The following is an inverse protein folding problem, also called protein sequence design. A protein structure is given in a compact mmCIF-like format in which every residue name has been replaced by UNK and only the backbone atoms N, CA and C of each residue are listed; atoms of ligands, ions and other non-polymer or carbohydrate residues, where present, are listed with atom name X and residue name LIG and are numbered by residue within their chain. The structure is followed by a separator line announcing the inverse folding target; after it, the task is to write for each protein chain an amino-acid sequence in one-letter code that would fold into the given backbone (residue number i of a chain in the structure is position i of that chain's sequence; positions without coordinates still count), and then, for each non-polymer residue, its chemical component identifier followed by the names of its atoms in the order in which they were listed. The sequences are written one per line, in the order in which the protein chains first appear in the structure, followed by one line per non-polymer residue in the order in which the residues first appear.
data_IF_215956781369
#
_entry.id   IF_215956781369
#
_cell.length_a   1.000
_cell.length_b   1.000
_cell.length_c   1.000
_cell.angle_alpha   90.00
_cell.angle_beta   90.00
_cell.angle_gamma   90.00
#
_symmetry.space_group_name_H-M   'P 1'
#
loop_
_entity.id
_entity.type
_entity.pdbx_description
1 polymer ?
#
# COMPACT_ATOMS: atom_id res chain seq x y z
N UNK A 1 -17.28 -13.56 -14.07
CA UNK A 1 -17.09 -14.29 -12.45
C UNK A 1 -17.42 -13.12 -11.64
N UNK A 2 -18.56 -13.41 -10.42
CA UNK A 2 -19.24 -12.05 -9.54
C UNK A 2 -17.88 -11.94 -8.55
N UNK A 3 -17.08 -10.68 -8.45
CA UNK A 3 -15.84 -10.98 -7.28
C UNK A 3 -17.22 -11.18 -6.17
N UNK A 4 -16.71 -12.61 -5.70
CA UNK A 4 -16.98 -12.16 -3.81
C UNK A 4 -16.61 -11.33 -3.22
N UNK A 5 -17.49 -10.74 -2.16
CA UNK A 5 -16.68 -9.57 -1.40
C UNK A 5 -15.40 -9.86 -0.82
N UNK A 6 -14.16 -9.63 -0.61
CA UNK A 6 -13.30 -10.00 0.21
C UNK A 6 -13.48 -9.97 1.77
N UNK A 7 -13.94 -10.35 2.38
CA UNK A 7 -14.11 -9.96 4.03
C UNK A 7 -13.30 -9.95 5.02
N UNK A 8 -12.00 -10.13 4.72
CA UNK A 8 -11.18 -10.22 5.16
C UNK A 8 -9.61 -9.74 4.51
N UNK A 9 -8.35 -8.94 5.06
CA UNK A 9 -7.21 -8.84 4.53
C UNK A 9 -6.52 -10.53 5.23
N UNK A 10 -5.36 -11.13 3.88
CA UNK A 10 -4.81 -12.20 4.19
C UNK A 10 -3.69 -11.90 2.99
N UNK A 11 -2.71 -12.98 3.27
CA UNK A 11 -1.80 -12.82 2.10
C UNK A 11 -2.26 -12.81 0.58
N UNK A 12 -2.61 -12.87 0.47
CA UNK A 12 -3.35 -13.16 -1.27
C UNK A 12 -3.83 -11.95 -1.61
N UNK A 13 -5.31 -11.41 -0.78
CA UNK A 13 -5.23 -10.10 -0.76
C UNK A 13 -4.61 -9.13 -0.93
N UNK A 14 -3.69 -9.34 -0.09
CA UNK A 14 -2.24 -7.99 -0.58
C UNK A 14 -1.55 -8.53 -2.09
N UNK A 15 -0.98 -10.00 -2.21
CA UNK A 15 -0.61 -9.77 -3.18
C UNK A 15 -1.74 -9.28 -4.92
N UNK A 16 -2.71 -9.24 -4.70
CA UNK A 16 -3.83 -8.91 -5.53
C UNK A 16 -3.99 -7.52 -5.36
N UNK A 17 -3.66 -7.11 -4.34
CA UNK A 17 -3.59 -5.40 -4.23
C UNK A 17 -2.72 -5.05 -5.02
N UNK A 18 -1.49 -5.37 -4.45
CA UNK A 18 -0.29 -5.11 -5.46
C UNK A 18 -0.39 -4.96 -6.83
N UNK A 19 -0.70 -6.46 -7.43
CA UNK A 19 -0.94 -6.41 -8.89
C UNK A 19 -2.02 -4.85 -9.32
N UNK A 20 -3.15 -5.07 -8.62
CA UNK A 20 -4.06 -4.25 -8.68
C UNK A 20 -3.18 -2.91 -8.90
N UNK A 21 -2.77 -2.83 -8.00
CA UNK A 21 -1.88 -1.03 -7.24
C UNK A 21 -1.73 -0.82 -8.76
N UNK A 22 -0.44 -1.56 -9.29
CA UNK A 22 0.85 -1.63 -9.98
C UNK A 22 -0.16 -1.63 -11.19
N UNK A 23 -1.09 -2.00 -11.87
CA UNK A 23 -1.73 -1.91 -13.16
C UNK A 23 -2.59 -0.76 -13.16
N UNK A 24 -2.89 -0.25 -11.86
CA UNK A 24 -3.68 1.23 -12.05
C UNK A 24 -2.62 1.93 -12.20
N UNK A 25 -1.67 2.13 -11.31
CA UNK A 25 -0.75 3.22 -11.44
C UNK A 25 -0.03 3.08 -13.16
N UNK A 26 0.27 2.47 -13.67
CA UNK A 26 0.95 1.91 -15.15
C UNK A 26 -0.10 2.61 -15.93
N UNK A 27 -1.39 2.67 -16.04
CA UNK A 27 -2.91 3.55 -16.79
C UNK A 27 -2.07 5.03 -16.56
N UNK A 28 -2.58 5.07 -15.17
CA UNK A 28 -2.35 6.65 -14.88
C UNK A 28 -1.39 7.30 -14.81
N UNK A 29 -0.07 6.53 -14.88
CA UNK A 29 1.53 7.41 -15.22
C UNK A 29 1.47 8.79 -15.53
N UNK A 30 1.15 8.61 -17.27
CA UNK A 30 1.08 9.94 -17.80
C UNK A 30 0.53 10.77 -17.38
N UNK A 31 -0.69 10.52 -16.92
CA UNK A 31 -1.58 11.54 -16.29
C UNK A 31 -1.08 12.24 -15.19
N UNK A 32 -0.46 11.72 -14.64
CA UNK A 32 -0.16 12.12 -13.01
C UNK A 32 1.21 12.63 -13.41
N UNK A 33 2.11 12.25 -14.41
CA UNK A 33 2.81 13.01 -14.74
C UNK A 33 2.98 14.55 -15.06
N UNK A 34 1.53 14.51 -16.40
CA UNK A 34 1.07 15.71 -16.88
C UNK A 34 0.71 16.47 -15.48
N UNK A 35 -0.22 16.06 -14.67
CA UNK A 35 -0.59 17.23 -13.41
C UNK A 35 0.16 17.17 -12.28
N UNK A 36 1.73 17.09 -12.86
CA UNK A 36 2.77 17.29 -11.56
C UNK A 36 2.98 18.76 -11.86
N UNK A 37 2.28 19.71 -10.91
CA UNK A 37 2.66 21.16 -11.56
C UNK A 37 3.24 22.10 -10.29
N UNK A 38 3.13 21.52 -9.54
CA UNK A 38 4.42 21.57 -7.81
C UNK A 38 5.05 21.27 -7.38
N UNK A 39 6.18 21.65 -6.47
CA UNK A 39 6.71 22.82 -7.37
C UNK A 39 7.79 22.83 -7.98
N UNK A 40 8.19 21.68 -8.34
CA UNK A 40 9.19 21.57 -9.69
C UNK A 40 7.99 20.64 -10.84
N UNK A 41 8.17 21.34 -11.82
CA UNK A 41 7.72 19.97 -12.99
C UNK A 41 8.22 19.48 -13.46
N UNK A 42 9.14 18.05 -12.88
CA UNK A 42 10.17 17.17 -13.42
C UNK A 42 9.23 16.12 -14.00
N UNK A 43 8.21 15.94 -14.19
CA UNK A 43 7.14 14.94 -14.68
C UNK A 43 7.31 13.87 -14.77
N UNK A 44 8.26 13.17 -13.60
CA UNK A 44 8.12 12.26 -12.92
C UNK A 44 7.14 11.16 -11.89
N UNK A 45 6.61 11.79 -11.57
CA UNK A 45 5.32 12.02 -10.07
C UNK A 45 4.76 10.23 -10.11
N UNK A 46 4.25 10.50 -11.37
CA UNK A 46 3.47 8.93 -12.06
C UNK A 46 4.22 8.25 -12.15
N UNK A 47 5.53 8.11 -12.85
CA UNK A 47 6.85 7.23 -12.97
C UNK A 47 7.70 6.72 -11.42
N UNK A 48 8.13 7.94 -10.73
CA UNK A 48 8.20 7.47 -9.35
C UNK A 48 7.36 6.57 -8.70
N UNK A 49 6.27 6.91 -8.95
CA UNK A 49 5.37 5.75 -8.14
C UNK A 49 4.94 4.49 -8.32
N UNK A 50 5.04 4.47 -9.85
CA UNK A 50 4.64 2.91 -10.96
C UNK A 50 6.27 1.85 -10.44
N UNK A 51 7.16 2.88 -10.74
CA UNK A 51 8.56 2.07 -10.15
C UNK A 51 8.58 1.50 -8.46
N UNK A 52 7.97 2.17 -7.96
CA UNK A 52 8.09 1.85 -6.36
C UNK A 52 7.45 0.80 -6.53
N UNK A 53 5.80 1.01 -6.21
CA UNK A 53 4.93 -0.05 -6.53
C UNK A 53 5.39 -1.15 -7.41
N UNK A 54 6.19 -0.91 -8.18
CA UNK A 54 6.67 -2.17 -9.35
C UNK A 54 7.87 -3.52 -8.15
N UNK A 55 8.31 -2.39 -7.25
CA UNK A 55 9.61 -3.07 -6.90
C UNK A 55 8.58 -4.07 -5.30
N UNK A 56 7.48 -3.24 -4.91
CA UNK A 56 7.08 -3.45 -4.11
C UNK A 56 6.11 -4.86 -4.05
N UNK A 57 5.50 -5.17 -5.37
CA UNK A 57 4.82 -6.32 -5.95
C UNK A 57 5.85 -7.28 -6.21
N UNK A 58 7.36 -6.95 -7.01
CA UNK A 58 8.09 -8.08 -7.80
C UNK A 58 8.88 -8.33 -5.89
N UNK A 59 8.40 -7.86 -4.98
CA UNK A 59 8.85 -8.22 -3.46
C UNK A 59 7.92 -9.45 -2.81
N UNK A 60 6.80 -9.04 -2.66
CA UNK A 60 5.62 -9.88 -2.54
C UNK A 60 5.65 -11.42 -3.59
N UNK A 61 5.69 -11.36 -4.61
CA UNK A 61 5.61 -12.16 -5.61
C UNK A 61 6.90 -13.04 -5.30
N UNK A 62 8.34 -12.54 -5.29
CA UNK A 62 9.57 -13.20 -4.75
C UNK A 62 8.95 -14.37 -3.11
N UNK A 63 7.93 -14.08 -2.44
CA UNK A 63 7.68 -14.14 -1.45
C UNK A 63 6.81 -15.80 -1.23
N UNK A 64 5.86 -15.22 -2.61
CA UNK A 64 5.26 -16.53 -3.04
C UNK A 64 5.71 -17.37 -3.72
N UNK A 65 6.99 -16.99 -4.44
CA UNK A 65 7.28 -18.39 -5.09
C UNK A 65 8.34 -18.98 -4.50
N UNK A 66 9.06 -18.20 -3.35
CA UNK A 66 9.60 -19.05 -2.15
C UNK A 66 8.88 -20.46 -1.62
N UNK A 67 7.87 -19.69 -1.38
CA UNK A 67 6.57 -21.18 -0.86
C UNK A 67 5.81 -22.00 -1.28
N UNK A 68 6.44 -21.47 -2.69
CA UNK A 68 5.62 -22.87 -4.32
C UNK A 68 6.63 -24.18 -3.74
N UNK A 69 7.58 -24.04 -3.38
CA UNK A 69 9.15 -25.00 -3.25
C UNK A 69 8.56 -25.56 -1.83
N UNK A 70 8.15 -25.39 -1.32
CA UNK A 70 8.31 -25.60 0.21
C UNK A 70 6.64 -26.39 0.70
N UNK A 71 5.98 -26.99 1.64
CA UNK A 71 4.46 -27.26 2.03
C UNK A 71 4.03 -26.13 2.82
N UNK A 72 4.42 -24.66 2.62
CA UNK A 72 3.48 -23.87 3.65
C UNK A 72 3.28 -23.33 2.83
N UNK A 73 2.62 -21.99 3.04
CA UNK A 73 1.74 -20.51 2.91
C UNK A 73 2.35 -19.24 3.23
N UNK A 74 2.50 -17.97 2.62
CA UNK A 74 3.02 -17.03 3.24
C UNK A 74 1.77 -16.68 3.93
N UNK A 75 2.68 -16.06 5.00
CA UNK A 75 1.48 -15.35 6.44
C UNK A 75 1.00 -13.94 5.63
N UNK A 76 0.34 -13.38 6.34
CA UNK A 76 -0.57 -11.53 6.10
C UNK A 76 1.15 -11.71 6.46
N UNK A 77 1.80 -11.54 7.23
CA UNK A 77 2.80 -10.61 7.74
C UNK A 77 4.24 -10.89 6.56
N UNK A 78 4.58 -11.86 6.32
CA UNK A 78 5.32 -12.33 5.11
C UNK A 78 5.23 -11.25 3.73
N UNK A 79 3.72 -11.26 3.46
CA UNK A 79 3.54 -10.54 2.64
C UNK A 79 3.54 -9.33 2.60
N UNK A 80 2.68 -8.39 3.72
CA UNK A 80 3.27 -7.10 3.96
C UNK A 80 4.74 -6.70 4.69
N UNK A 81 5.22 -7.14 5.05
CA UNK A 81 6.39 -6.95 5.51
C UNK A 81 7.27 -6.73 3.86
N UNK A 82 7.12 -7.65 3.22
CA UNK A 82 7.75 -8.00 1.55
C UNK A 82 7.29 -6.79 0.57
N UNK A 83 6.10 -6.41 0.93
CA UNK A 83 5.66 -5.18 0.27
C UNK A 83 6.20 -4.14 0.79
N UNK A 84 6.17 -3.68 2.19
CA UNK A 84 6.96 -2.16 2.38
C UNK A 84 8.38 -2.77 2.03
N UNK A 85 9.16 -3.50 2.59
CA UNK A 85 10.55 -3.88 2.02
C UNK A 85 11.06 -3.53 0.89
N UNK A 86 10.20 -4.21 -0.56
CA UNK A 86 10.04 -4.16 -1.77
C UNK A 86 10.34 -2.31 -2.36
N UNK A 87 9.04 -1.44 -1.43
CA UNK A 87 8.89 -0.27 -1.61
C UNK A 87 10.04 0.41 -1.21
N UNK A 88 10.82 0.32 0.10
CA UNK A 88 11.47 1.04 0.36
C UNK A 88 12.96 1.60 -0.28
N UNK A 89 13.15 -0.64 -0.77
CA UNK A 89 14.19 -0.52 -1.35
C UNK A 89 14.33 0.31 -3.02
N UNK A 90 13.03 -0.09 -3.55
CA UNK A 90 12.63 0.39 -5.05
C UNK A 90 12.21 2.03 -5.32
N UNK A 91 12.25 2.53 -3.76
CA UNK A 91 12.07 3.79 -3.82
C UNK A 91 12.41 5.19 -5.05
N UNK A 92 11.54 5.69 -5.76
CA UNK A 92 12.24 6.68 -6.56
C UNK A 92 11.42 8.03 -6.45
N UNK A 93 12.80 9.32 -5.74
CA UNK A 93 12.15 10.25 -5.42
C UNK A 93 11.42 10.63 -4.09
N UNK A 94 10.54 11.86 -4.45
CA UNK A 94 9.89 12.23 -3.01
C UNK A 94 8.46 11.19 -3.45
N UNK A 95 7.93 11.29 -4.39
CA UNK A 95 6.38 10.22 -4.35
C UNK A 95 7.30 8.93 -4.21
N UNK A 96 7.63 8.74 -4.95
CA UNK A 96 8.18 6.72 -4.35
C UNK A 96 8.90 6.76 -2.73
N UNK A 97 9.27 7.32 -2.20
CA UNK A 97 9.37 7.80 -0.68
C UNK A 97 8.89 7.68 -0.25
N UNK A 98 7.49 8.72 -0.55
CA UNK A 98 6.72 8.95 0.63
C UNK A 98 5.42 7.88 0.45
N UNK A 99 5.46 7.15 -0.70
CA UNK A 99 4.44 5.78 -1.24
C UNK A 99 5.44 4.84 -0.39
N UNK A 100 6.75 4.57 -0.21
CA UNK A 100 7.72 3.97 0.47
C UNK A 100 6.58 3.77 2.39
N UNK A 101 7.08 5.43 3.05
CA UNK A 101 6.53 5.42 4.02
C UNK A 101 5.37 5.09 4.33
N UNK A 102 4.28 5.45 3.25
CA UNK A 102 2.58 4.72 3.93
C UNK A 102 2.82 3.17 3.48
N UNK A 103 3.07 2.47 2.88
CA UNK A 103 3.52 1.16 2.83
C UNK A 103 4.21 0.26 4.07
N UNK A 104 4.90 0.75 4.72
CA UNK A 104 5.78 0.42 5.74
C UNK A 104 4.88 1.32 7.23
N UNK A 105 4.06 2.02 7.22
CA UNK A 105 3.23 2.27 8.16
C UNK A 105 2.05 1.34 8.24
N UNK A 106 1.25 1.11 7.44
CA UNK A 106 0.61 -0.33 7.00
C UNK A 106 1.09 -1.29 7.50
N UNK A 107 2.19 -1.99 7.41
CA UNK A 107 3.07 -3.36 7.50
C UNK A 107 3.32 -3.06 9.09
N UNK A 108 3.83 -1.44 9.77
CA UNK A 108 3.99 -1.97 11.40
C UNK A 108 2.20 -2.48 11.80
N UNK A 109 1.54 -2.67 11.83
CA UNK A 109 0.40 -2.35 12.18
C UNK A 109 0.23 -3.97 11.68
N UNK A 110 -0.22 -4.25 10.21
CA UNK A 110 -0.74 -5.47 9.82
C UNK A 110 0.22 -6.81 10.31
N UNK A 111 1.66 -6.25 10.48
CA UNK A 111 2.31 -7.74 10.52
C UNK A 111 2.44 -7.85 12.31
N UNK A 112 1.67 -7.51 13.08
CA UNK A 112 1.61 -7.55 14.74
C UNK A 112 0.53 -8.71 14.67
N UNK A 113 0.16 -9.35 13.64
CA UNK A 113 -1.39 -10.68 14.06
C UNK A 113 -0.68 -11.66 14.19
N UNK A 114 -0.97 -11.66 15.26
CA UNK A 114 -0.75 -13.27 16.14
C UNK A 114 -1.45 -14.82 15.30
N UNK A 115 -0.42 -15.22 14.91
CA UNK A 115 -1.05 -16.83 14.16
C UNK A 115 -0.80 -16.82 12.28
N UNK A 116 -0.75 -18.02 12.16
CA UNK A 116 -0.17 -18.23 10.49
C UNK A 116 -1.67 -18.01 10.27
N UNK A 117 -2.52 -17.75 10.35
CA UNK A 117 -4.09 -17.52 9.68
C UNK A 117 -4.89 -16.19 10.03
N UNK A 118 -4.29 -15.66 10.12
CA UNK A 118 -4.83 -14.04 10.90
C UNK A 118 -5.47 -13.35 9.86
N UNK A 119 -6.72 -13.58 9.63
CA UNK A 119 -7.75 -12.38 8.75
C UNK A 119 -8.11 -11.34 9.49
N UNK A 120 -7.57 -10.52 8.92
CA UNK A 120 -7.58 -8.88 9.40
C UNK A 120 -8.84 -8.00 8.96
N UNK A 121 -9.23 -7.77 10.11
CA UNK A 121 -10.78 -7.26 9.72
C UNK A 121 -10.75 -5.86 9.32
N UNK A 122 -11.88 -5.14 8.98
CA UNK A 122 -12.26 -3.53 8.77
C UNK A 122 -11.41 -2.71 9.81
N UNK A 123 -10.97 -3.16 11.29
CA UNK A 123 -10.59 -2.38 12.31
C UNK A 123 -9.46 -2.16 12.54
N UNK A 124 -8.53 -3.29 12.11
CA UNK A 124 -7.57 -3.13 12.13
C UNK A 124 -7.18 -2.84 10.86
N UNK A 125 -7.67 -2.91 9.75
CA UNK A 125 -7.11 -2.13 8.47
C UNK A 125 -7.44 -0.78 8.67
N UNK A 126 -8.13 -0.22 9.41
CA UNK A 126 -8.87 1.22 9.62
C UNK A 126 -7.16 1.48 10.50
N UNK A 127 -6.81 1.06 11.45
CA UNK A 127 -6.12 1.33 11.91
C UNK A 127 -4.37 1.27 11.13
N UNK A 128 -4.44 0.52 10.21
CA UNK A 128 -2.98 0.51 9.44
C UNK A 128 -3.39 1.59 8.24
N UNK A 129 -4.08 2.24 8.00
CA UNK A 129 -4.43 3.58 7.24
C UNK A 129 -4.00 4.64 7.87
N UNK A 130 -4.68 4.57 9.50
CA UNK A 130 -4.52 5.85 9.81
C UNK A 130 -2.67 5.70 10.47
N UNK A 131 -1.92 4.65 11.10
CA UNK A 131 -0.86 4.99 11.08
C UNK A 131 -0.34 5.36 9.84
N UNK A 132 -0.47 5.11 8.71
CA UNK A 132 0.35 5.09 7.56
C UNK A 132 0.14 6.46 7.46
N UNK A 133 -1.00 6.80 7.55
CA UNK A 133 -1.09 8.62 6.76
C UNK A 133 -0.25 9.49 8.21
N UNK A 134 -0.17 9.32 9.31
CA UNK A 134 0.88 9.72 10.08
C UNK A 134 2.44 9.40 9.94
N UNK A 135 2.06 8.16 9.79
CA UNK A 135 4.23 8.46 9.07
C UNK A 135 4.75 8.71 8.34
N UNK A 136 3.84 9.08 7.12
CA UNK A 136 3.78 9.84 5.73
C UNK A 136 3.53 11.30 6.33
N UNK A 137 3.27 11.51 6.95
CA UNK A 137 3.43 13.34 7.17
C UNK A 137 4.36 13.46 7.90
N UNK A 138 4.85 12.30 9.29
CA UNK A 138 6.02 12.36 9.76
C UNK A 138 7.74 12.51 9.46
N UNK A 139 7.53 11.54 8.02
CA UNK A 139 8.54 10.87 6.98
C UNK A 139 8.55 12.45 5.95
N UNK A 140 8.41 13.66 5.95
CA UNK A 140 7.82 14.98 5.32
C UNK A 140 8.59 16.30 5.99
N UNK A 141 9.76 16.39 5.78
CA UNK A 141 9.87 17.92 6.63
C UNK A 141 8.95 18.68 6.63
N UNK A 142 8.46 18.99 5.75
CA UNK A 142 7.34 20.34 5.37
C UNK A 142 6.52 20.15 4.61
N UNK A 143 5.28 19.26 5.69
CA UNK A 143 4.12 18.48 4.73
C UNK A 143 3.03 20.01 4.15
N UNK A 144 2.50 19.46 2.93
CA UNK A 144 1.94 20.83 2.64
C UNK A 144 0.33 20.14 2.22
N UNK A 145 -0.62 20.46 2.42
CA UNK A 145 -2.07 20.14 2.08
C UNK A 145 -1.81 20.38 0.64
N UNK A 146 -3.12 19.30 0.06
CA UNK A 146 -3.44 19.21 -1.33
C UNK A 146 -2.46 18.46 -1.93
N UNK A 147 -1.48 17.28 -1.07
CA UNK A 147 -0.58 16.34 -1.25
C UNK A 147 -1.50 15.09 -1.74
N UNK A 148 -0.64 14.33 -1.92
CA UNK A 148 -1.18 12.61 -1.35
C UNK A 148 -0.86 12.51 -0.03
N UNK A 149 -0.60 13.22 1.09
CA UNK A 149 -0.46 13.16 2.02
C UNK A 149 -2.17 13.66 3.06
N UNK A 150 -2.35 14.79 1.67
CA UNK A 150 -3.85 15.03 2.42
C UNK A 150 -4.86 13.55 2.09
N UNK A 151 -4.40 13.13 0.58
CA UNK A 151 -5.42 11.97 0.49
C UNK A 151 -5.66 10.86 1.18
N UNK A 152 -3.90 10.73 1.47
CA UNK A 152 -4.09 9.25 2.30
C UNK A 152 -4.97 9.53 3.76
N UNK A 153 -4.64 10.65 4.55
CA UNK A 153 -5.61 11.16 5.64
C UNK A 153 -7.19 11.38 5.29
N UNK A 154 -7.90 11.33 4.69
CA UNK A 154 -8.80 11.74 3.54
C UNK A 154 -9.20 10.45 3.89
N UNK A 155 -8.76 9.06 3.41
CA UNK A 155 -8.97 7.70 3.37
C UNK A 155 -9.03 7.18 4.63
N UNK A 156 -7.88 7.30 5.47
CA UNK A 156 -8.09 6.91 7.23
C UNK A 156 -9.48 7.71 7.33
N UNK A 157 -9.92 9.06 7.55
CA UNK A 157 -11.07 9.46 7.65
C UNK A 157 -12.28 8.69 7.53
N UNK A 158 -12.14 8.34 6.16
CA UNK A 158 -12.98 7.33 5.48
C UNK A 158 -13.70 6.58 5.91
N UNK A 159 -12.53 6.09 6.48
CA UNK A 159 -12.53 4.49 6.83
C UNK A 159 -12.98 4.21 8.34
N UNK A 160 -12.97 5.39 9.21
CA UNK A 160 -13.16 5.30 10.47
C UNK A 160 -14.62 5.56 10.53
N UNK A 161 -15.19 6.81 9.43
CA UNK A 161 -16.91 6.91 9.28
C UNK A 161 -17.69 5.90 8.58
N UNK A 162 -16.82 4.55 7.74
CA UNK A 162 -17.37 3.23 7.28
C UNK A 162 -17.78 2.78 8.61
N UNK A 163 -16.58 2.53 9.84
CA UNK A 163 -17.15 1.56 10.63
C UNK A 163 -17.21 -0.09 10.22
N UNK A 164 -17.76 -0.61 10.74
CA UNK A 164 -17.96 -2.22 10.55
C UNK A 164 -19.00 -2.48 9.32
N UNK A 165 -19.05 -1.68 8.52
CA UNK A 165 -20.06 -1.92 7.26
C UNK A 165 -18.94 -1.90 5.74
N UNK A 166 -17.78 -2.63 6.42
CA UNK A 166 -17.23 -3.17 5.05
C UNK A 166 -17.57 -4.25 4.23
N UNK A 167 -18.66 -4.71 4.30
CA UNK A 167 -19.23 -5.24 4.06
C UNK A 167 -20.69 -5.35 2.82
N UNK A 168 -20.97 -3.87 3.15
CA UNK A 168 -21.85 -3.32 1.70
C UNK A 168 -21.68 -1.98 1.15
N UNK A 169 -20.33 -2.25 0.55
CA UNK A 169 -19.96 -1.73 -0.39
C UNK A 169 -19.33 -2.41 -1.66
#
# INVERSE_FOLDING_TARGET
MAQVPLTFLDALAVRTWCGGALRALGRAREEIDAINVYPVADGDTGTNLYLTMESAAAAVEAVFAGYETGTGRPSLADAVRAMAHGALIGARGNSGTILAQLLRGMSQVLAESDGDTARIDGARLLLALRHAADSAHEAVAHPVEGTVLTVASAAADAAQRAGDDCGAV
#
